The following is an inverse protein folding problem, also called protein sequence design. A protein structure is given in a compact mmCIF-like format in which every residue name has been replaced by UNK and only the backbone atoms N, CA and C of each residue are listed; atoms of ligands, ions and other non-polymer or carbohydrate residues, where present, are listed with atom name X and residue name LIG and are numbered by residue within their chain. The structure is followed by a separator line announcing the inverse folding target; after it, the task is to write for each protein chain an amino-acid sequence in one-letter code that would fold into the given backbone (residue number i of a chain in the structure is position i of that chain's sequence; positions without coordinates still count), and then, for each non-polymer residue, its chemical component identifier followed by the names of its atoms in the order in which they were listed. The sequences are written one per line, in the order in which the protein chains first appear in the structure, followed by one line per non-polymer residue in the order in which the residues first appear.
data_IF_132095916160
#
_entry.id   IF_132095916160
#
_cell.length_a   1.000
_cell.length_b   1.000
_cell.length_c   1.000
_cell.angle_alpha   90.00
_cell.angle_beta   90.00
_cell.angle_gamma   90.00
#
_symmetry.space_group_name_H-M   'P 1'
#
loop_
_entity.id
_entity.type
_entity.pdbx_description
1 polymer ?
#
# COMPACT_ATOMS: atom_id res chain seq x y z
N UNK A 1 -20.40 16.77 -29.05
CA UNK A 1 -20.78 14.92 -28.04
C UNK A 1 -19.21 15.07 -27.39
N UNK A 2 -19.41 14.26 -25.57
CA UNK A 2 -18.50 14.15 -25.23
C UNK A 2 -18.48 12.59 -25.64
N UNK A 3 -17.20 12.14 -25.89
CA UNK A 3 -16.34 10.74 -26.15
C UNK A 3 -16.13 10.20 -25.37
N UNK A 4 -15.89 10.39 -23.63
CA UNK A 4 -15.01 9.79 -22.80
C UNK A 4 -15.14 10.86 -21.69
N UNK A 5 -15.48 10.34 -20.44
CA UNK A 5 -15.33 10.87 -19.00
C UNK A 5 -14.69 10.15 -18.28
N UNK A 6 -13.46 10.58 -17.45
CA UNK A 6 -12.44 10.28 -16.92
C UNK A 6 -12.80 10.59 -15.51
N UNK A 7 -12.56 9.78 -14.42
CA UNK A 7 -13.02 10.05 -13.37
C UNK A 7 -11.33 10.02 -12.38
N UNK A 8 -11.39 10.82 -10.94
CA UNK A 8 -10.23 10.21 -10.02
C UNK A 8 -10.67 9.21 -9.28
N UNK A 9 -9.86 8.36 -8.70
CA UNK A 9 -10.36 7.09 -8.06
C UNK A 9 -10.67 7.37 -6.79
N UNK A 10 -9.69 7.47 -5.81
CA UNK A 10 -9.53 7.73 -4.46
C UNK A 10 -9.99 9.12 -3.93
N UNK A 11 -11.34 8.90 -2.86
CA UNK A 11 -12.02 9.89 -2.62
C UNK A 11 -12.85 10.55 -3.76
N UNK A 12 -13.06 9.77 -4.44
CA UNK A 12 -14.20 10.10 -5.89
C UNK A 12 -15.11 9.57 -6.20
N UNK A 13 -14.35 7.81 -6.64
CA UNK A 13 -15.34 6.69 -6.83
C UNK A 13 -15.57 6.07 -5.49
N UNK A 14 -14.45 6.06 -4.75
CA UNK A 14 -14.32 5.07 -3.81
C UNK A 14 -13.64 5.98 -2.39
N UNK A 15 -14.52 5.23 -1.21
CA UNK A 15 -14.24 6.60 -0.07
C UNK A 15 -12.44 5.72 0.49
N UNK A 16 -11.33 6.67 0.52
CA UNK A 16 -10.03 6.16 1.03
C UNK A 16 -10.13 5.93 2.65
N UNK A 17 -9.75 4.85 2.93
CA UNK A 17 -9.27 3.93 3.69
C UNK A 17 -10.68 3.18 4.82
N UNK A 18 -12.01 3.22 3.96
CA UNK A 18 -13.06 2.56 4.28
C UNK A 18 -13.01 0.86 4.60
N UNK A 19 -12.26 0.83 4.12
CA UNK A 19 -11.88 -1.24 4.56
C UNK A 19 -11.20 -1.07 5.79
N UNK A 20 -10.77 -0.44 6.48
CA UNK A 20 -10.07 -0.30 7.56
C UNK A 20 -11.16 -0.78 8.77
N UNK A 21 -12.50 -0.20 8.70
CA UNK A 21 -13.56 -1.19 9.92
C UNK A 21 -13.71 -2.07 9.18
N UNK A 22 -13.82 -2.56 8.30
CA UNK A 22 -13.81 -3.95 7.79
C UNK A 22 -12.79 -4.96 8.15
N UNK A 23 -11.69 -4.42 8.15
CA UNK A 23 -10.49 -5.60 8.25
C UNK A 23 -10.78 -5.64 10.04
N UNK A 24 -10.83 -4.51 10.63
CA UNK A 24 -11.23 -5.12 12.30
C UNK A 24 -12.31 -5.73 13.14
N UNK A 25 -12.80 -5.62 12.25
CA UNK A 25 -14.71 -6.41 12.14
C UNK A 25 -13.87 -8.26 12.00
N UNK A 26 -13.15 -8.29 11.03
CA UNK A 26 -12.67 -9.59 10.77
C UNK A 26 -11.55 -9.99 11.62
N UNK A 27 -10.89 -8.79 12.68
CA UNK A 27 -9.87 -9.22 13.75
C UNK A 27 -8.43 -9.07 12.89
N UNK A 28 -8.68 -8.49 11.97
CA UNK A 28 -7.08 -8.53 10.94
C UNK A 28 -6.50 -6.82 11.81
N UNK A 29 -5.21 -7.12 11.63
CA UNK A 29 -4.61 -5.96 11.85
C UNK A 29 -4.91 -4.82 10.56
N UNK A 30 -4.50 -3.38 11.18
CA UNK A 30 -4.67 -1.97 9.93
C UNK A 30 -3.72 -2.61 8.91
N UNK A 31 -3.75 -1.89 7.83
CA UNK A 31 -3.11 -2.00 6.83
C UNK A 31 -1.57 -1.53 6.99
N UNK A 32 -1.50 -0.48 8.03
CA UNK A 32 0.05 -0.08 8.05
C UNK A 32 0.59 -1.06 9.12
N UNK A 33 -0.22 -1.84 10.07
CA UNK A 33 0.60 -3.00 10.64
C UNK A 33 0.99 -4.17 10.04
N UNK A 34 0.21 -4.27 8.94
CA UNK A 34 0.75 -5.93 8.40
C UNK A 34 1.51 -5.26 7.57
N UNK A 35 1.77 -4.27 6.99
CA UNK A 35 3.30 -3.62 5.99
C UNK A 35 3.96 -3.87 6.71
N UNK A 36 4.44 -3.46 8.02
CA UNK A 36 5.11 -3.49 8.91
C UNK A 36 5.73 -5.18 9.67
N UNK A 37 4.59 -5.88 9.69
CA UNK A 37 4.68 -7.37 9.70
C UNK A 37 5.68 -7.67 8.51
N UNK A 38 5.10 -7.47 7.47
CA UNK A 38 5.77 -8.25 6.18
C UNK A 38 7.17 -7.87 5.85
N UNK A 39 7.13 -6.79 6.32
CA UNK A 39 8.45 -6.19 5.84
C UNK A 39 9.94 -6.51 7.09
N UNK A 40 9.36 -6.45 8.17
CA UNK A 40 10.29 -6.74 9.49
C UNK A 40 10.39 -8.32 9.08
N UNK A 41 9.30 -9.16 9.04
CA UNK A 41 9.48 -10.34 9.31
C UNK A 41 10.14 -11.17 7.58
N UNK A 42 9.98 -10.80 6.56
CA UNK A 42 11.05 -10.96 5.82
C UNK A 42 12.43 -10.27 5.71
N UNK A 43 13.16 -9.16 6.76
CA UNK A 43 14.16 -8.86 7.17
C UNK A 43 14.72 -9.51 7.68
N UNK A 44 13.87 -10.46 8.59
CA UNK A 44 14.83 -11.04 10.18
C UNK A 44 15.00 -12.42 9.35
N UNK A 45 14.10 -12.92 8.71
CA UNK A 45 14.30 -14.27 8.15
C UNK A 45 15.39 -14.13 7.65
N UNK A 46 15.76 -13.59 6.92
CA UNK A 46 17.29 -13.49 5.99
C UNK A 46 18.18 -12.85 6.04
N UNK A 47 18.01 -11.69 7.40
CA UNK A 47 18.98 -10.98 8.15
C UNK A 47 19.04 -11.09 9.18
N UNK A 48 19.24 -12.05 10.47
CA UNK A 48 18.74 -12.41 11.60
C UNK A 48 19.77 -11.35 12.69
N UNK A 49 21.18 -10.59 12.13
CA UNK A 49 21.78 -9.48 12.69
C UNK A 49 21.17 -7.95 12.55
N UNK A 50 20.07 -8.31 11.99
CA UNK A 50 18.81 -6.88 12.21
C UNK A 50 18.12 -7.21 13.03
N UNK A 51 17.91 -5.65 14.05
CA UNK A 51 16.75 -5.82 15.05
C UNK A 51 15.41 -5.77 14.19
N UNK A 52 14.28 -5.99 14.76
CA UNK A 52 12.83 -5.88 14.44
C UNK A 52 12.79 -4.31 14.58
N UNK A 53 13.29 -3.44 15.66
CA UNK A 53 13.01 -2.12 15.45
C UNK A 53 13.97 -1.51 14.29
N UNK A 54 15.11 -1.90 13.78
CA UNK A 54 15.69 -1.04 12.93
C UNK A 54 14.89 -1.06 11.46
N UNK A 55 14.55 -2.29 11.42
CA UNK A 55 13.59 -3.04 10.14
C UNK A 55 12.67 -1.92 10.40
N UNK A 56 11.74 -1.71 11.29
CA UNK A 56 10.13 -0.93 11.29
C UNK A 56 11.15 0.44 11.04
N UNK A 57 11.85 1.01 11.55
CA UNK A 57 12.57 2.38 11.25
C UNK A 57 12.75 2.55 9.77
N UNK A 58 13.50 1.88 9.60
CA UNK A 58 13.64 1.67 7.88
C UNK A 58 12.58 1.75 6.89
N UNK A 59 11.67 1.09 7.41
CA UNK A 59 10.45 0.96 6.57
C UNK A 59 9.93 2.58 6.53
N UNK A 60 9.60 2.59 8.20
CA UNK A 60 9.22 3.88 8.47
C UNK A 60 9.17 4.95 7.20
N UNK A 61 11.06 5.37 7.22
CA UNK A 61 11.50 6.45 6.46
C UNK A 61 11.17 6.53 5.31
N UNK A 62 11.74 5.30 4.66
CA UNK A 62 10.86 5.06 3.69
C UNK A 62 9.57 5.30 2.45
N UNK A 63 8.39 4.48 3.79
CA UNK A 63 6.87 5.29 3.57
C UNK A 63 7.02 6.75 3.65
N UNK A 64 7.58 7.26 4.81
CA UNK A 64 7.93 9.01 4.90
C UNK A 64 8.21 9.79 3.91
N UNK A 65 9.29 9.14 2.97
CA UNK A 65 10.09 9.49 1.57
C UNK A 65 8.71 9.51 0.35
N UNK A 66 7.91 7.98 0.46
CA UNK A 66 6.69 8.27 -0.30
C UNK A 66 5.68 9.20 -0.28
N UNK A 67 5.30 9.84 0.97
CA UNK A 67 4.72 10.27 1.44
C UNK A 67 4.95 11.83 0.49
N UNK A 68 6.11 12.18 0.73
CA UNK A 68 6.80 13.58 -0.18
C UNK A 68 6.61 13.48 -1.13
N UNK A 69 7.46 12.29 -2.16
CA UNK A 69 7.18 11.88 -3.46
C UNK A 69 5.94 12.34 -3.80
N UNK A 70 4.79 11.48 -3.30
CA UNK A 70 3.87 11.69 -3.60
C UNK A 70 2.63 13.24 -3.61
N UNK A 71 2.97 14.15 -2.39
CA UNK A 71 2.50 15.57 -2.48
C UNK A 71 3.15 16.53 -3.00
N UNK A 72 4.36 16.54 -3.55
CA UNK A 72 5.23 17.29 -3.78
C UNK A 72 5.72 17.51 -5.05
N UNK A 73 6.12 16.00 -5.50
CA UNK A 73 6.75 15.73 -6.81
C UNK A 73 5.58 14.94 -7.93
N UNK A 74 4.84 15.04 -7.10
CA UNK A 74 2.92 14.10 -8.00
C UNK A 74 3.69 12.87 -8.52
N UNK A 75 4.73 11.83 -7.60
CA UNK A 75 4.85 10.52 -8.28
C UNK A 75 4.63 9.62 -7.09
N UNK A 76 4.09 8.32 -7.87
CA UNK A 76 3.42 7.23 -7.25
C UNK A 76 4.56 6.33 -7.15
N UNK A 77 5.57 6.02 -6.83
CA UNK A 77 6.89 4.83 -6.82
C UNK A 77 6.02 3.30 -6.73
N UNK A 78 6.34 2.51 -7.19
CA UNK A 78 5.34 1.47 -7.05
C UNK A 78 5.71 0.87 -5.64
N UNK A 79 5.29 -0.38 -5.53
CA UNK A 79 5.50 -1.16 -4.09
C UNK A 79 6.79 -1.87 -3.97
N UNK A 80 7.30 -2.23 -4.84
CA UNK A 80 8.61 -2.84 -5.17
C UNK A 80 9.72 -1.76 -5.12
N UNK A 81 9.68 -0.56 -5.54
CA UNK A 81 10.57 0.23 -5.54
C UNK A 81 10.80 0.94 -4.28
N UNK A 82 9.67 1.01 -3.18
CA UNK A 82 9.19 1.71 -1.86
C UNK A 82 9.99 0.50 -0.80
N UNK A 83 10.03 -0.55 -1.47
CA UNK A 83 10.68 -1.67 -0.26
C UNK A 83 12.31 -1.95 -0.45
N UNK A 84 12.52 -1.59 -2.10
CA UNK A 84 13.64 -1.54 -2.48
C UNK A 84 14.63 -0.09 -1.27
N UNK A 85 13.71 0.77 -1.28
CA UNK A 85 14.61 1.60 -0.66
C UNK A 85 14.69 1.33 0.57
N UNK A 86 13.37 0.66 1.72
CA UNK A 86 13.59 0.79 2.87
C UNK A 86 14.82 -0.95 3.17
N UNK A 87 15.06 -1.25 2.45
CA UNK A 87 16.18 -2.40 2.30
C UNK A 87 17.31 -1.94 2.23
N UNK A 88 17.35 -0.87 1.25
CA UNK A 88 18.75 0.12 1.03
C UNK A 88 19.15 1.19 1.91
N UNK A 89 18.61 1.61 3.07
CA UNK A 89 18.60 2.04 4.26
C UNK A 89 19.07 1.27 5.14
N UNK A 90 19.00 -0.30 5.59
CA UNK A 90 19.65 -1.12 6.21
C UNK A 90 20.68 -1.55 5.48
N UNK A 91 20.98 -0.84 4.13
CA UNK A 91 22.62 -1.64 3.85
C UNK A 91 22.00 -2.99 2.76
N UNK A 92 20.79 -3.09 2.86
CA UNK A 92 20.64 -4.24 2.01
C UNK A 92 20.16 -4.14 0.58
N UNK A 93 20.25 -4.90 -0.33
CA UNK A 93 19.89 -5.52 -1.22
C UNK A 93 18.33 -6.24 -1.14
N UNK A 94 17.78 -6.88 -2.44
CA UNK A 94 16.00 -7.34 -2.46
C UNK A 94 16.59 -8.77 -1.87
N UNK A 95 16.15 -9.85 -1.09
CA UNK A 95 16.57 -10.23 -0.02
C UNK A 95 15.47 -11.91 -1.00
N UNK A 96 16.13 -12.83 -1.07
CA UNK A 96 15.69 -13.97 -1.74
C UNK A 96 14.19 -14.14 -1.88
N UNK A 97 13.04 -13.85 -0.48
CA UNK A 97 11.73 -13.44 -0.55
C UNK A 97 11.09 -12.38 -0.82
N UNK A 98 11.73 -11.52 -1.74
CA UNK A 98 11.44 -10.17 -2.04
C UNK A 98 10.20 -9.97 -2.77
N UNK A 99 10.23 -10.67 -3.99
CA UNK A 99 9.27 -10.76 -5.24
C UNK A 99 7.66 -11.22 -4.24
N UNK A 100 7.87 -12.31 -3.34
CA UNK A 100 6.92 -12.51 -2.51
C UNK A 100 6.37 -11.85 -1.60
N UNK A 101 7.34 -10.81 -0.61
CA UNK A 101 6.97 -9.77 -0.18
C UNK A 101 6.55 -8.29 -0.91
N UNK A 102 6.32 -7.90 -1.95
CA UNK A 102 5.81 -7.22 -3.27
C UNK A 102 4.78 -8.38 -3.13
N UNK A 103 4.17 -8.81 -3.64
CA UNK A 103 3.18 -10.07 -4.11
C UNK A 103 2.16 -9.86 -2.51
N UNK A 104 2.95 -10.48 -1.38
CA UNK A 104 1.57 -10.26 -0.27
C UNK A 104 1.24 -8.89 0.49
N UNK A 105 2.50 -7.87 0.35
CA UNK A 105 2.03 -6.25 0.27
C UNK A 105 0.87 -5.89 -0.72
N UNK A 106 0.74 -6.15 -2.38
CA UNK A 106 -0.53 -6.09 -3.20
C UNK A 106 -1.74 -6.69 -2.95
N UNK A 107 -1.56 -7.68 -2.44
CA UNK A 107 -2.67 -9.16 -2.11
C UNK A 107 -3.44 -8.26 -0.88
N UNK A 108 -2.89 -7.67 0.18
CA UNK A 108 -2.85 -7.08 1.27
C UNK A 108 -3.81 -5.94 1.29
N UNK A 109 -3.30 -5.23 0.16
CA UNK A 109 -4.08 -4.29 -0.18
C UNK A 109 -5.34 -4.04 -0.77
N UNK A 110 -6.06 -5.18 -1.16
CA UNK A 110 -7.02 -5.54 -2.17
C UNK A 110 -7.75 -6.42 -1.18
N UNK A 111 -7.65 -7.02 -0.40
CA UNK A 111 -8.36 -8.01 0.30
C UNK A 111 -9.65 -7.93 0.53
N UNK A 112 -9.91 -6.32 1.26
CA UNK A 112 -11.12 -5.70 1.66
C UNK A 112 -11.44 -4.59 0.36
N UNK A 113 -11.92 -4.56 -0.18
CA UNK A 113 -12.70 -3.68 -1.28
C UNK A 113 -12.93 -2.31 -0.86
N UNK A 114 -12.06 -1.44 -1.06
CA UNK A 114 -13.04 0.41 -0.27
C UNK A 114 -14.87 0.58 -0.65
N UNK A 115 -14.96 1.04 0.16
CA UNK A 115 -16.56 1.10 -0.23
C UNK A 115 -16.77 2.63 -1.03
N UNK A 116 -17.40 2.39 -1.93
CA UNK A 116 -18.05 3.16 -3.49
C UNK A 116 -18.54 4.30 -2.70
N UNK A 117 -18.16 5.60 -3.35
CA UNK A 117 -18.62 7.40 -2.83
C UNK A 117 -20.33 6.93 -2.90
N UNK A 118 -21.16 8.08 -2.25
CA UNK A 118 -22.53 8.10 -2.36
C UNK A 118 -22.96 8.33 -4.12
N UNK A 119 -23.68 7.10 -4.55
CA UNK A 119 -24.21 7.95 -5.91
C UNK A 119 -23.80 7.38 -7.35
N UNK A 120 -21.92 6.28 -7.06
CA UNK A 120 -21.09 6.07 -7.68
C UNK A 120 -22.01 5.07 -8.59
N UNK A 121 -22.77 3.49 -7.62
CA UNK A 121 -22.91 2.46 -7.98
C UNK A 121 -24.14 2.56 -8.91
N UNK A 122 -25.27 3.51 -8.88
CA UNK A 122 -26.17 4.19 -9.75
C UNK A 122 -25.78 5.20 -11.45
N UNK A 123 -24.27 6.11 -11.04
CA UNK A 123 -23.89 6.95 -11.52
C UNK A 123 -23.16 6.25 -12.84
N UNK A 124 -22.53 5.10 -12.59
CA UNK A 124 -21.25 4.28 -13.67
C UNK A 124 -22.23 4.01 -14.51
N UNK A 125 -23.22 3.14 -14.51
CA UNK A 125 -24.29 2.73 -15.15
C UNK A 125 -24.94 3.27 -16.42
N UNK A 126 -25.19 4.46 -16.17
CA UNK A 126 -25.88 5.54 -16.73
C UNK A 126 -24.92 6.36 -17.28
N UNK A 127 -23.86 5.87 -17.02
CA UNK A 127 -22.98 6.94 -18.19
C UNK A 127 -22.43 6.30 -19.40
N UNK A 128 -23.18 4.63 -19.48
CA UNK A 128 -22.77 3.69 -20.46
C UNK A 128 -24.01 3.33 -21.23
N UNK A 129 -24.81 4.48 -21.31
CA UNK A 129 -26.20 4.53 -22.41
C UNK A 129 -25.93 5.67 -23.21
#
# INVERSE_FOLDING_TARGET
MIQAVTFDFWDTLVIDDSDEPARAARGLPTKVETRRQLFVEEVLRHQPGVSPGRAAQALQQALTAFGRQWKVEHRTPPVAERLREALALLGLGPTPGFDALVAAWEDMEVLIPPTLAPGVAEMLPALAE
#
